data_IF_905018373734
#
_entry.id   IF_905018373734
#
_cell.length_a   1.000
_cell.length_b   1.000
_cell.length_c   1.000
_cell.angle_alpha   90.00
_cell.angle_beta   90.00
_cell.angle_gamma   90.00
#
_symmetry.space_group_name_H-M   'P 1'
#
loop_
_entity.id
_entity.type
_entity.pdbx_description
1 polymer ?
#
# COMPACT_ATOMS: atom_id res chain seq x y z
N UNK A 1 -12.82 6.20 57.82
CA UNK A 1 -13.02 6.64 56.24
C UNK A 1 -13.20 5.66 55.23
N UNK A 2 -13.94 5.91 54.70
CA UNK A 2 -14.76 4.75 53.44
C UNK A 2 -14.32 4.62 52.74
N UNK A 3 -13.71 3.49 52.08
CA UNK A 3 -13.53 3.14 50.83
C UNK A 3 -14.37 3.10 50.02
N UNK A 4 -14.55 3.46 48.69
CA UNK A 4 -15.36 3.34 47.97
C UNK A 4 -15.19 2.05 47.11
N UNK A 5 -15.73 1.13 46.75
CA UNK A 5 -15.30 0.19 46.28
C UNK A 5 -15.96 0.24 44.78
N UNK A 6 -15.49 1.38 43.83
CA UNK A 6 -15.42 1.71 42.81
C UNK A 6 -16.00 0.18 41.69
N UNK A 7 -16.76 0.14 41.33
CA UNK A 7 -17.44 -0.78 40.65
C UNK A 7 -17.54 -0.17 39.18
N UNK A 8 -16.46 0.19 38.39
CA UNK A 8 -15.89 0.38 37.18
C UNK A 8 -17.37 -0.32 36.46
N UNK A 9 -17.36 -1.34 36.28
CA UNK A 9 -18.50 -1.49 35.00
C UNK A 9 -19.55 -3.18 35.55
N UNK A 10 -20.41 -2.72 36.36
CA UNK A 10 -21.51 -3.12 36.66
C UNK A 10 -22.74 -3.09 36.01
N UNK A 11 -23.41 -4.71 35.53
CA UNK A 11 -23.77 -5.00 34.64
C UNK A 11 -23.85 -4.54 33.26
N UNK A 12 -22.47 -4.37 32.31
CA UNK A 12 -22.50 -4.13 31.45
C UNK A 12 -22.67 -4.94 30.44
N UNK A 13 -23.11 -4.61 29.42
CA UNK A 13 -23.08 -5.89 28.52
C UNK A 13 -23.24 -5.28 26.88
N UNK A 14 -22.19 -5.88 26.12
CA UNK A 14 -21.89 -5.68 24.75
C UNK A 14 -21.05 -3.85 24.44
N UNK A 15 -20.20 -4.39 25.36
CA UNK A 15 -18.89 -3.07 25.03
C UNK A 15 -17.69 -3.77 24.75
N UNK A 16 -17.16 -2.97 23.71
CA UNK A 16 -15.23 -2.93 23.58
C UNK A 16 -14.58 -2.11 24.56
N UNK A 17 -13.80 -2.80 25.25
CA UNK A 17 -12.33 -1.59 26.04
C UNK A 17 -11.27 -2.30 24.95
N UNK A 18 -10.53 -0.72 24.42
CA UNK A 18 -9.33 -1.21 23.38
C UNK A 18 -8.13 -0.01 24.02
N UNK A 19 -6.95 -1.21 24.36
CA UNK A 19 -6.02 -0.37 25.01
C UNK A 19 -5.84 -0.32 26.41
N UNK A 20 -4.57 -0.70 27.17
CA UNK A 20 -4.60 -0.33 28.56
C UNK A 20 -4.08 -1.25 29.34
N UNK A 21 -3.28 -1.25 30.23
CA UNK A 21 -3.18 -2.61 31.23
C UNK A 21 -3.57 -2.81 32.46
N UNK A 22 -5.11 -3.70 32.43
CA UNK A 22 -5.26 -4.50 33.28
C UNK A 22 -4.85 -5.35 34.36
N UNK A 23 -4.74 -4.64 35.92
CA UNK A 23 -4.98 -5.39 36.70
C UNK A 23 -6.23 -5.67 37.98
N UNK A 24 -6.32 -6.87 37.89
CA UNK A 24 -7.65 -7.50 38.37
C UNK A 24 -7.06 -8.02 39.66
N UNK A 25 -7.18 -7.60 40.71
CA UNK A 25 -6.56 -8.07 42.09
C UNK A 25 -7.71 -9.14 42.33
N UNK A 26 -7.13 -9.96 42.06
CA UNK A 26 -7.97 -11.84 41.99
C UNK A 26 -6.85 -12.89 41.56
N UNK A 27 -6.88 -14.03 41.99
CA UNK A 27 -5.74 -15.00 42.38
C UNK A 27 -5.09 -15.41 41.48
N UNK A 28 -6.08 -14.75 40.01
CA UNK A 28 -5.03 -15.67 38.85
C UNK A 28 -4.82 -14.12 38.23
N UNK A 29 -3.30 -13.98 37.91
CA UNK A 29 -3.28 -13.12 36.84
C UNK A 29 -3.61 -13.33 35.20
N UNK A 30 -4.58 -13.40 34.62
CA UNK A 30 -4.35 -13.90 33.25
C UNK A 30 -4.19 -12.09 32.53
N UNK A 31 -3.31 -12.09 32.11
CA UNK A 31 -2.53 -11.09 31.76
C UNK A 31 -3.19 -11.43 30.13
N UNK A 32 -4.33 -10.20 30.04
CA UNK A 32 -4.61 -10.92 28.31
C UNK A 32 -3.48 -9.20 27.54
N UNK A 33 -2.79 -9.77 27.16
CA UNK A 33 -2.41 -8.48 26.77
C UNK A 33 -3.10 -8.82 24.62
N UNK A 34 -4.08 -7.51 24.78
CA UNK A 34 -4.88 -7.29 23.99
C UNK A 34 -3.67 -6.21 22.87
N UNK A 35 -3.29 -7.09 22.27
CA UNK A 35 -2.26 -7.02 21.13
C UNK A 35 -3.00 -5.41 20.31
N UNK A 36 -1.84 -4.74 20.46
CA UNK A 36 -2.18 -2.94 19.24
C UNK A 36 -2.31 -4.57 18.11
N UNK A 37 -3.80 -4.10 17.65
CA UNK A 37 -4.53 -4.26 16.09
C UNK A 37 -3.42 -3.39 15.65
N UNK A 38 -3.03 -4.95 14.40
CA UNK A 38 -1.70 -4.20 13.36
C UNK A 38 -0.90 -3.69 14.18
N UNK A 39 -0.15 -3.92 14.93
CA UNK A 39 1.46 -3.38 15.94
C UNK A 39 2.89 -3.43 14.26
N UNK A 40 2.70 -4.67 13.47
CA UNK A 40 3.17 -4.67 12.20
C UNK A 40 3.11 -3.47 11.52
N UNK A 41 1.94 -2.99 11.32
CA UNK A 41 1.89 -1.98 10.21
C UNK A 41 2.21 -0.51 11.03
N UNK A 42 2.09 -0.70 12.01
CA UNK A 42 2.40 0.60 12.90
C UNK A 42 3.97 0.70 12.83
N UNK A 43 4.81 -0.86 13.20
CA UNK A 43 6.61 -0.80 12.60
C UNK A 43 6.85 -0.04 10.52
N UNK A 44 5.59 -0.46 10.19
CA UNK A 44 5.97 -0.33 8.70
C UNK A 44 5.62 1.01 8.45
N UNK A 45 5.18 1.45 8.86
CA UNK A 45 4.86 3.25 8.93
C UNK A 45 6.09 4.50 9.38
N UNK A 46 6.93 3.43 10.14
CA UNK A 46 7.82 4.46 10.42
C UNK A 46 9.07 4.09 9.20
N UNK A 47 9.34 3.13 8.00
CA UNK A 47 9.48 3.17 7.23
C UNK A 47 9.51 3.07 5.96
N UNK A 48 8.20 3.95 5.68
CA UNK A 48 7.53 5.01 4.55
C UNK A 48 8.01 6.02 4.55
N UNK A 49 8.53 6.26 2.52
CA UNK A 49 8.48 7.98 2.40
C UNK A 49 7.63 8.25 2.03
N UNK A 50 7.04 9.30 3.14
CA UNK A 50 5.61 10.06 3.15
C UNK A 50 5.72 11.26 2.21
N UNK A 51 6.69 11.34 1.85
CA UNK A 51 6.62 12.78 0.63
C UNK A 51 6.62 12.29 -0.66
N UNK A 52 6.48 10.76 -0.32
CA UNK A 52 6.25 10.07 -2.16
C UNK A 52 5.04 9.62 -2.65
N UNK A 53 4.29 9.97 -1.82
CA UNK A 53 2.69 9.87 -2.05
C UNK A 53 2.02 10.82 -2.94
N UNK A 54 0.93 9.97 -3.20
CA UNK A 54 0.02 11.09 -4.60
C UNK A 54 -0.12 12.38 -3.82
N UNK A 55 -0.43 12.70 -2.87
CA UNK A 55 -1.35 13.73 -2.10
C UNK A 55 -0.26 14.06 -0.97
N UNK A 56 0.60 13.68 -1.22
CA UNK A 56 2.04 14.21 0.37
C UNK A 56 2.06 15.71 -0.06
N UNK A 57 2.04 16.69 1.51
CA UNK A 57 2.35 18.27 1.00
C UNK A 57 3.74 18.26 0.57
N UNK A 58 4.73 17.79 0.60
CA UNK A 58 6.01 17.39 -0.16
C UNK A 58 6.14 17.70 -1.82
N UNK A 59 4.61 17.55 -2.17
CA UNK A 59 4.31 18.04 -3.97
C UNK A 59 3.49 18.84 -4.13
N UNK A 60 3.18 19.61 -3.24
CA UNK A 60 2.42 20.76 -3.38
C UNK A 60 2.82 21.95 -4.08
N UNK A 61 2.49 22.49 -4.83
CA UNK A 61 1.24 21.99 -5.61
C UNK A 61 1.97 21.14 -6.51
N UNK A 62 1.05 20.29 -7.03
CA UNK A 62 1.31 18.74 -7.76
C UNK A 62 1.65 18.96 -9.14
N UNK A 63 2.88 18.44 -10.15
CA UNK A 63 2.21 18.43 -11.69
C UNK A 63 1.35 18.09 -11.83
N UNK A 64 0.71 18.49 -12.83
CA UNK A 64 -1.05 18.50 -13.00
C UNK A 64 -0.98 18.94 -14.52
N UNK A 65 -2.17 17.79 -15.19
CA UNK A 65 -2.41 17.80 -16.69
C UNK A 65 -3.14 19.31 -17.13
N UNK A 66 -2.96 20.16 -17.60
CA UNK A 66 -3.91 21.78 -17.63
C UNK A 66 -5.34 20.95 -18.52
N UNK A 67 -6.63 21.75 -17.96
CA UNK A 67 -7.91 21.28 -18.45
C UNK A 67 -8.02 20.80 -19.89
N UNK A 68 -8.17 19.87 -20.28
CA UNK A 68 -8.29 19.33 -21.70
C UNK A 68 -7.19 18.99 -22.70
N UNK A 69 -6.10 18.91 -21.88
CA UNK A 69 -5.02 18.18 -22.18
C UNK A 69 -4.71 17.17 -21.91
N UNK A 70 -4.11 16.21 -22.90
CA UNK A 70 -3.72 15.10 -22.41
C UNK A 70 -4.41 14.23 -22.29
N UNK A 71 -6.05 14.28 -22.58
CA UNK A 71 -7.27 13.62 -22.10
C UNK A 71 -6.94 11.96 -22.98
N UNK A 72 -6.23 12.23 -24.15
CA UNK A 72 -6.10 10.91 -25.27
C UNK A 72 -5.38 9.87 -24.01
N UNK A 73 -3.98 10.43 -23.46
CA UNK A 73 -3.38 9.56 -22.95
C UNK A 73 -3.57 9.06 -21.45
N UNK A 74 -5.05 10.11 -21.24
CA UNK A 74 -5.37 9.43 -19.51
C UNK A 74 -6.21 8.30 -19.84
N UNK A 75 -7.11 9.09 -21.06
CA UNK A 75 -7.79 7.86 -21.49
C UNK A 75 -7.37 6.44 -22.01
N UNK A 76 -6.14 6.09 -23.03
CA UNK A 76 -6.00 5.22 -23.38
C UNK A 76 -5.09 4.70 -21.65
N UNK A 77 -4.75 5.40 -20.65
CA UNK A 77 -4.13 4.80 -19.41
C UNK A 77 -5.36 4.11 -18.58
N UNK A 78 -6.76 4.89 -18.86
CA UNK A 78 -7.35 4.76 -18.06
C UNK A 78 -8.14 3.33 -18.59
N UNK A 79 -7.96 2.99 -20.18
CA UNK A 79 -8.87 1.45 -20.16
C UNK A 79 -7.93 0.73 -20.55
N UNK A 80 -6.52 0.42 -20.60
CA UNK A 80 -5.51 -0.29 -20.36
C UNK A 80 -5.63 -0.90 -18.11
N UNK A 81 -5.83 0.28 -17.88
CA UNK A 81 -6.03 -0.23 -16.01
C UNK A 81 -7.68 -0.50 -15.97
N UNK A 82 -8.56 -0.46 -16.65
CA UNK A 82 -9.56 -1.25 -16.28
C UNK A 82 -9.79 -2.53 -17.04
N UNK A 83 -9.51 -2.65 -18.36
CA UNK A 83 -9.71 -3.93 -19.42
C UNK A 83 -9.46 -5.08 -18.67
N UNK A 84 -8.60 -5.20 -17.44
CA UNK A 84 -8.13 -5.83 -16.80
C UNK A 84 -7.38 -7.04 -17.53
N UNK A 85 -7.37 -8.22 -16.62
CA UNK A 85 -6.12 -9.93 -17.76
C UNK A 85 -7.56 -10.66 -18.18
N UNK A 86 -8.28 -9.88 -18.40
CA UNK A 86 -9.36 -10.87 -19.00
C UNK A 86 -9.94 -10.94 -20.31
N UNK A 87 -8.83 -10.03 -20.91
CA UNK A 87 -8.94 -10.05 -22.86
C UNK A 87 -8.64 -11.27 -23.15
N UNK A 88 -9.55 -12.45 -23.76
CA UNK A 88 -9.09 -13.63 -24.02
C UNK A 88 -8.07 -13.37 -25.04
N UNK A 89 -6.82 -13.97 -24.76
CA UNK A 89 -5.90 -14.32 -26.00
C UNK A 89 -4.83 -13.54 -25.07
N UNK A 90 -3.67 -14.63 -25.24
CA UNK A 90 -2.07 -14.33 -24.81
C UNK A 90 -1.41 -12.83 -24.59
N UNK A 91 -1.21 -12.21 -23.14
CA UNK A 91 -0.45 -10.79 -23.03
C UNK A 91 -1.66 -10.13 -22.25
N UNK A 92 -2.38 -10.38 -21.42
CA UNK A 92 -2.44 -9.61 -20.08
C UNK A 92 -1.28 -9.06 -19.93
N UNK A 93 -0.73 -7.63 -20.15
CA UNK A 93 0.39 -6.88 -19.58
C UNK A 93 -0.09 -6.17 -18.50
N UNK A 94 -0.02 -6.66 -17.57
CA UNK A 94 0.39 -6.27 -16.11
C UNK A 94 0.93 -4.87 -15.87
N UNK A 95 1.87 -4.79 -16.36
CA UNK A 95 2.85 -3.08 -16.77
C UNK A 95 2.36 -2.10 -17.94
N UNK A 96 2.18 -0.90 -17.52
CA UNK A 96 2.27 0.25 -18.61
C UNK A 96 3.42 0.80 -18.51
N UNK A 97 3.74 1.18 -19.31
CA UNK A 97 5.39 1.54 -19.35
C UNK A 97 5.27 2.93 -19.93
N UNK A 98 4.73 4.45 -18.87
CA UNK A 98 4.54 5.49 -20.12
C UNK A 98 5.94 6.49 -20.45
N UNK A 99 6.19 6.50 -21.41
CA UNK A 99 7.69 7.00 -21.79
C UNK A 99 7.33 8.21 -22.75
N UNK A 100 8.65 9.12 -23.24
CA UNK A 100 8.26 10.27 -23.51
C UNK A 100 9.58 11.10 -23.38
N UNK A 101 10.15 12.20 -23.75
CA UNK A 101 11.18 12.98 -23.94
C UNK A 101 10.95 13.90 -22.63
N UNK A 102 12.21 14.20 -22.40
CA UNK A 102 11.65 15.11 -20.99
C UNK A 102 11.19 16.42 -21.20
N UNK A 103 10.63 16.69 -20.08
CA UNK A 103 9.35 17.58 -20.19
C UNK A 103 8.23 17.72 -21.03
N UNK A 104 7.94 16.21 -21.50
CA UNK A 104 6.57 15.88 -21.96
C UNK A 104 5.71 16.12 -21.36
N UNK A 105 5.82 16.18 -19.79
CA UNK A 105 4.50 16.07 -18.93
C UNK A 105 4.26 14.32 -18.57
N UNK A 106 5.08 13.41 -18.33
CA UNK A 106 4.80 12.39 -17.75
C UNK A 106 4.20 12.19 -16.63
N UNK A 107 5.03 13.17 -15.63
CA UNK A 107 4.61 13.14 -13.68
C UNK A 107 3.15 13.88 -14.05
N UNK A 108 3.52 15.02 -14.65
CA UNK A 108 1.86 15.66 -14.64
C UNK A 108 0.77 14.46 -15.15
N UNK A 109 0.52 13.56 -15.86
CA UNK A 109 -0.03 12.72 -16.64
C UNK A 109 -0.12 11.48 -15.53
N UNK A 110 0.60 11.25 -14.85
CA UNK A 110 1.19 10.13 -13.67
C UNK A 110 0.04 10.59 -12.88
N UNK A 111 0.20 11.88 -12.29
CA UNK A 111 -0.04 12.66 -11.01
C UNK A 111 -1.86 12.52 -11.24
N UNK A 112 -2.10 13.13 -12.28
CA UNK A 112 -3.36 13.34 -12.75
C UNK A 112 -4.43 11.81 -12.47
N UNK A 113 -3.55 10.70 -12.71
CA UNK A 113 -4.32 9.67 -13.83
C UNK A 113 -4.06 9.22 -12.05
N UNK A 114 -3.36 8.99 -10.70
CA UNK A 114 -3.05 9.02 -9.22
C UNK A 114 -4.40 9.80 -8.72
N UNK A 115 -4.83 11.28 -9.10
CA UNK A 115 -5.79 11.68 -8.09
C UNK A 115 -6.89 10.96 -8.59
N UNK A 116 -7.41 10.92 -10.48
CA UNK A 116 -8.61 10.30 -10.53
C UNK A 116 -8.75 8.74 -10.24
N UNK A 117 -7.80 8.12 -9.52
CA UNK A 117 -8.09 6.78 -9.11
C UNK A 117 -8.03 6.63 -7.74
N UNK A 118 -7.73 7.86 -6.91
CA UNK A 118 -7.50 8.07 -5.23
C UNK A 118 -9.66 8.33 -5.23
N UNK A 119 -9.70 8.71 -6.29
CA UNK A 119 -11.62 9.55 -6.14
C UNK A 119 -11.90 8.71 -6.61
N UNK A 120 -12.19 7.67 -7.55
CA UNK A 120 -12.83 6.79 -7.66
C UNK A 120 -12.22 5.26 -6.53
N UNK A 121 -11.74 5.37 -5.51
CA UNK A 121 -11.28 3.91 -4.79
C UNK A 121 -10.27 2.95 -5.01
N UNK A 122 -9.60 3.15 -6.22
CA UNK A 122 -9.13 1.75 -6.82
C UNK A 122 -7.40 2.49 -7.64
N UNK A 123 -6.95 3.42 -6.83
CA UNK A 123 -5.42 3.89 -6.94
C UNK A 123 -5.07 2.86 -5.32
N UNK A 124 -4.11 1.59 -5.61
CA UNK A 124 -4.09 1.02 -4.93
C UNK A 124 -2.43 1.64 -3.92
N UNK A 125 -1.28 2.02 -4.34
CA UNK A 125 -0.42 2.88 -4.76
C UNK A 125 0.09 3.72 -5.29
N UNK A 126 1.20 4.54 -4.88
CA UNK A 126 1.43 5.18 -5.33
C UNK A 126 3.38 5.97 -4.77
N UNK A 127 4.10 5.57 -5.85
CA UNK A 127 5.20 6.14 -5.49
C UNK A 127 6.04 7.46 -6.12
N UNK A 128 6.26 8.46 -6.23
CA UNK A 128 7.30 9.58 -6.79
C UNK A 128 8.63 9.81 -6.33
N UNK A 129 9.04 9.44 -6.88
CA UNK A 129 10.66 9.48 -6.86
C UNK A 129 11.22 11.28 -6.92
N UNK A 130 12.03 11.13 -6.36
CA UNK A 130 12.22 12.75 -6.19
C UNK A 130 13.96 12.99 -6.24
N UNK A 131 14.56 13.36 -7.04
CA UNK A 131 15.93 13.40 -7.06
C UNK A 131 16.55 13.72 -5.56
N UNK A 132 16.02 15.18 -5.62
CA UNK A 132 16.78 16.04 -4.37
C UNK A 132 16.19 15.70 -2.93
N UNK A 133 15.32 14.41 -2.83
CA UNK A 133 14.45 14.42 -1.73
C UNK A 133 15.37 13.09 -1.07
N UNK A 134 16.23 12.67 0.07
CA UNK A 134 17.01 11.80 0.46
C UNK A 134 15.94 10.27 0.93
N UNK A 135 14.87 10.18 1.16
CA UNK A 135 13.64 9.69 1.58
C UNK A 135 12.81 9.32 0.13
N UNK A 136 13.12 9.79 -1.09
CA UNK A 136 12.84 8.98 -2.40
C UNK A 136 13.82 9.13 -3.45
N UNK A 137 14.75 9.54 -3.14
CA UNK A 137 15.59 9.44 -4.43
C UNK A 137 16.57 7.84 -4.44
N UNK A 138 16.28 6.74 -3.56
CA UNK A 138 17.01 5.68 -3.33
C UNK A 138 15.32 4.74 -3.40
N UNK A 139 15.43 3.36 -3.97
CA UNK A 139 14.29 2.25 -3.99
C UNK A 139 14.20 2.10 -1.99
N UNK A 140 15.45 2.21 -1.34
CA UNK A 140 15.16 2.01 -0.06
C UNK A 140 13.76 1.57 0.83
N UNK A 141 13.04 3.23 0.65
CA UNK A 141 11.67 3.27 1.11
C UNK A 141 10.06 2.67 -0.03
N UNK A 142 10.42 2.47 -1.02
CA UNK A 142 9.92 2.55 -2.21
C UNK A 142 8.92 1.13 -1.62
N UNK A 143 8.88 -0.11 -1.44
CA UNK A 143 7.72 -1.55 -1.49
C UNK A 143 7.75 -1.15 -0.31
N UNK A 144 8.42 -0.58 0.84
CA UNK A 144 7.47 -0.40 2.47
C UNK A 144 6.23 0.68 2.23
N UNK A 145 6.83 1.80 1.31
CA UNK A 145 5.55 2.71 1.07
C UNK A 145 4.22 2.30 -0.05
N UNK A 146 4.72 1.23 -0.33
CA UNK A 146 3.72 0.51 -1.45
C UNK A 146 3.04 -0.43 -0.70
N UNK A 147 3.34 -1.25 0.31
CA UNK A 147 3.24 -2.37 1.16
C UNK A 147 1.90 -1.72 2.44
N UNK A 148 2.57 -0.66 2.78
CA UNK A 148 1.55 0.52 3.11
C UNK A 148 0.28 0.68 3.23
N UNK A 149 0.53 1.61 1.63
CA UNK A 149 -0.85 1.60 0.78
C UNK A 149 -1.85 0.86 0.44
N UNK A 150 -1.01 -0.75 0.24
CA UNK A 150 -2.10 -1.97 -0.20
C UNK A 150 -2.76 -1.83 0.89
N UNK A 151 -2.45 -1.87 2.45
CA UNK A 151 -2.90 -2.62 3.50
C UNK A 151 -3.90 -1.11 4.04
N UNK A 152 -3.88 -0.21 3.32
CA UNK A 152 -5.18 1.26 3.78
C UNK A 152 -6.67 0.30 2.61
N UNK A 153 -5.53 0.52 1.02
CA UNK A 153 -6.25 0.19 0.04
C UNK A 153 -6.97 -0.85 0.38
N UNK A 154 -6.60 -2.32 0.22
CA UNK A 154 -7.24 -3.28 0.05
C UNK A 154 -6.84 -4.10 1.58
N UNK A 155 -8.41 -3.92 2.26
CA UNK A 155 -8.19 -4.60 3.87
C UNK A 155 -7.81 -5.92 3.96
N UNK A 156 -7.98 -6.71 3.11
CA UNK A 156 -7.51 -8.19 3.28
C UNK A 156 -6.04 -8.07 3.14
N UNK A 157 -5.09 -7.02 2.54
CA UNK A 157 -3.67 -7.56 2.59
C UNK A 157 -3.37 -6.85 3.82
N UNK A 158 -4.20 -6.08 4.93
CA UNK A 158 -3.91 -5.64 5.84
C UNK A 158 -3.38 -6.28 6.58
N UNK A 159 -3.96 -7.69 7.13
CA UNK A 159 -3.73 -8.80 7.87
C UNK A 159 -2.23 -9.41 7.71
N UNK A 160 -2.23 -9.52 6.26
CA UNK A 160 -1.08 -10.39 5.79
C UNK A 160 -0.20 -9.87 6.15
N UNK A 161 0.30 -8.61 5.64
CA UNK A 161 1.68 -7.33 5.57
C UNK A 161 1.88 -7.75 6.83
N UNK A 162 0.48 -7.23 8.16
CA UNK A 162 0.95 -7.35 9.30
C UNK A 162 1.99 -8.85 9.98
N UNK A 163 0.70 -9.46 9.40
CA UNK A 163 1.60 -10.97 10.15
C UNK A 163 2.94 -11.20 9.44
N UNK A 164 3.22 -10.96 8.11
CA UNK A 164 4.91 -10.94 7.47
C UNK A 164 5.55 -10.38 8.30
N UNK A 165 5.29 -9.23 8.98
CA UNK A 165 5.97 -7.93 10.15
C UNK A 165 6.26 -8.84 10.80
N UNK A 166 5.18 -8.93 12.03
CA UNK A 166 5.45 -9.77 13.18
C UNK A 166 5.88 -10.92 13.12
N UNK A 167 5.89 -11.54 12.03
CA UNK A 167 7.20 -12.82 11.86
C UNK A 167 8.60 -13.21 11.53
N UNK A 168 9.31 -11.57 10.67
CA UNK A 168 10.42 -11.27 10.49
C UNK A 168 10.25 -9.83 10.03
N UNK A 169 10.16 -9.09 11.59
CA UNK A 169 10.69 -7.67 11.79
C UNK A 169 11.54 -6.80 10.72
N UNK A 170 12.77 -7.61 10.45
CA UNK A 170 13.62 -6.96 9.71
C UNK A 170 13.35 -6.91 7.84
N UNK A 171 12.43 -7.63 7.71
CA UNK A 171 12.08 -7.34 6.22
C UNK A 171 11.91 -6.26 5.77
N UNK A 172 11.21 -5.36 7.16
CA UNK A 172 11.54 -3.66 6.33
C UNK A 172 12.74 -3.08 6.33
N UNK A 173 13.84 -3.41 6.26
CA UNK A 173 15.27 -2.79 6.10
C UNK A 173 16.07 -4.24 5.40
N UNK A 174 15.08 -4.61 4.44
CA UNK A 174 15.93 -6.35 3.76
C UNK A 174 16.23 -5.78 2.66
N UNK A 175 16.87 -6.70 1.34
CA UNK A 175 16.79 -5.98 0.40
C UNK A 175 15.50 -5.34 -0.27
N UNK A 176 15.18 -4.80 -1.48
CA UNK A 176 13.99 -4.81 -1.92
C UNK A 176 13.29 -5.71 -2.48
N UNK A 177 13.99 -6.55 -3.28
CA UNK A 177 13.43 -7.86 -3.78
C UNK A 177 12.59 -8.30 -2.39
N UNK A 178 13.51 -8.52 -1.35
CA UNK A 178 12.99 -9.62 -0.07
C UNK A 178 11.15 -8.39 0.22
N UNK A 179 11.46 -7.22 0.17
CA UNK A 179 10.54 -6.56 0.55
C UNK A 179 9.25 -6.32 -0.88
N UNK A 180 9.54 -6.54 -1.66
CA UNK A 180 8.69 -6.75 -2.71
C UNK A 180 7.90 -8.01 -2.66
N UNK A 181 8.85 -9.07 -2.40
CA UNK A 181 8.07 -10.72 -2.06
C UNK A 181 7.33 -10.81 -0.93
N UNK A 182 7.86 -10.27 0.18
CA UNK A 182 6.99 -10.81 1.71
C UNK A 182 5.83 -9.91 1.65
N UNK A 183 6.18 -8.33 1.78
CA UNK A 183 5.37 -7.36 2.22
C UNK A 183 4.20 -7.39 0.69
N UNK A 184 4.49 -7.54 -0.76
CA UNK A 184 3.19 -7.32 -2.10
C UNK A 184 3.26 -8.59 -2.56
N UNK A 185 3.89 -9.19 -3.09
CA UNK A 185 3.68 -10.81 -3.90
C UNK A 185 2.71 -11.65 -2.70
N UNK A 186 3.89 -12.35 -1.86
CA UNK A 186 2.93 -13.08 -1.24
C UNK A 186 1.73 -12.99 -0.89
N UNK A 187 1.74 -11.76 0.12
CA UNK A 187 0.13 -11.71 0.56
C UNK A 187 -0.75 -11.15 -0.80
N UNK A 188 -0.53 -10.77 -1.73
CA UNK A 188 -1.21 -10.69 -2.93
C UNK A 188 -1.80 -12.17 -3.11
N UNK A 189 -0.64 -13.06 -3.33
CA UNK A 189 -0.81 -14.31 -3.58
C UNK A 189 -2.00 -15.10 -3.22
N UNK A 190 -1.58 -15.17 -1.54
CA UNK A 190 -2.56 -15.73 -0.61
C UNK A 190 -3.70 -15.16 -0.59
N UNK A 191 -4.05 -13.89 -0.79
CA UNK A 191 -5.31 -13.18 -0.65
C UNK A 191 -6.24 -13.72 -1.74
N UNK A 192 -5.67 -13.75 -2.95
CA UNK A 192 -6.24 -14.22 -4.10
C UNK A 192 -6.80 -15.72 -3.93
N UNK A 193 -5.62 -16.80 -2.96
CA UNK A 193 -6.50 -18.10 -3.05
C UNK A 193 -7.21 -18.08 -1.93
N UNK A 194 -7.48 -16.68 -1.10
CA UNK A 194 -8.27 -16.64 0.07
C UNK A 194 -9.49 -16.40 -0.71
N UNK A 195 -9.61 -15.61 -1.65
CA UNK A 195 -10.78 -14.91 -2.06
C UNK A 195 -11.33 -16.12 -2.96
N UNK A 196 -10.50 -16.82 -4.05
CA UNK A 196 -11.14 -18.18 -4.40
C UNK A 196 -11.70 -19.20 -3.58
N UNK A 197 -11.35 -19.28 -2.51
CA UNK A 197 -12.02 -20.22 -1.55
C UNK A 197 -13.24 -19.92 -1.31
N UNK A 198 -13.44 -18.24 -1.05
CA UNK A 198 -14.48 -17.59 -0.55
C UNK A 198 -16.10 -17.31 -1.90
N UNK A 199 -15.16 -17.01 -3.10
CA UNK A 199 -16.07 -16.98 -4.55
C UNK A 199 -17.28 -17.98 -4.95
N UNK A 200 -16.59 -19.38 -4.55
CA UNK A 200 -17.16 -20.65 -4.35
C UNK A 200 -18.58 -20.47 -3.35
N UNK A 201 -18.91 -19.64 -2.84
CA UNK A 201 -20.19 -19.11 -2.44
C UNK A 201 -21.04 -17.70 -2.42
N UNK A 202 -20.33 -17.71 -4.05
CA UNK A 202 -21.52 -16.12 -4.61
C UNK A 202 -20.49 -15.28 -5.22
N UNK A 203 -20.98 -14.46 -6.39
CA UNK A 203 -20.59 -13.84 -7.17
C UNK A 203 -20.23 -12.55 -6.48
N UNK A 204 -18.81 -12.49 -6.70
CA UNK A 204 -17.84 -11.09 -6.49
C UNK A 204 -17.75 -10.49 -7.52
N UNK A 205 -17.61 -8.88 -7.66
CA UNK A 205 -17.78 -7.73 -8.64
C UNK A 205 -15.87 -7.86 -8.36
N UNK A 206 -14.65 -8.18 -9.60
CA UNK A 206 -13.50 -7.83 -9.20
C UNK A 206 -13.54 -6.32 -9.20
N UNK A 207 -12.70 -6.20 -8.42
CA UNK A 207 -12.06 -4.49 -8.81
C UNK A 207 -10.72 -4.48 -8.77
N UNK A 208 -10.28 -3.97 -10.03
CA UNK A 208 -8.85 -3.26 -10.89
C UNK A 208 -8.84 -2.61 -9.71
N UNK A 209 -7.46 -2.44 -8.72
CA UNK A 209 -6.91 -1.67 -8.23
C UNK A 209 -5.39 -1.16 -9.31
N UNK A 210 -4.81 0.08 -9.21
CA UNK A 210 -4.06 0.70 -10.33
C UNK A 210 -2.87 0.74 -8.62
N UNK A 211 -1.45 0.23 -9.47
CA UNK A 211 -0.26 0.71 -8.79
C UNK A 211 0.46 1.98 -9.39
N UNK A 212 1.06 2.75 -9.42
CA UNK A 212 1.74 4.02 -9.94
C UNK A 212 3.24 4.00 -9.64
N UNK A 213 4.28 4.06 -10.08
CA UNK A 213 5.20 4.54 -9.68
C UNK A 213 6.28 5.89 -10.90
N UNK A 214 6.64 6.32 -10.37
CA UNK A 214 6.60 7.39 -11.31
C UNK A 214 8.48 8.23 -11.10
N UNK A 215 9.03 9.01 -12.13
CA UNK A 215 10.18 9.15 -11.81
C UNK A 215 11.47 8.64 -11.28
N UNK A 216 11.33 7.07 -12.06
CA UNK A 216 12.48 6.21 -11.92
C UNK A 216 13.71 6.38 -12.56
N UNK A 217 13.41 7.68 -13.79
CA UNK A 217 14.73 8.48 -13.46
C UNK A 217 15.52 9.29 -13.06
N UNK A 218 14.40 9.86 -11.91
CA UNK A 218 15.09 10.56 -10.85
C UNK A 218 15.78 9.65 -9.57
N UNK A 219 15.95 8.30 -9.30
CA UNK A 219 16.41 7.43 -8.43
C UNK A 219 17.67 7.21 -8.85
N UNK A 220 18.21 7.61 -7.76
CA UNK A 220 20.30 8.28 -7.59
C UNK A 220 21.24 7.15 -8.43
N UNK A 221 20.62 5.84 -9.19
CA UNK A 221 21.60 4.96 -9.19
C UNK A 221 21.14 4.21 -10.78
N UNK A 222 20.93 4.13 -11.61
CA UNK A 222 20.79 3.60 -12.33
C UNK A 222 21.16 2.14 -12.19
N UNK A 223 21.92 1.11 -11.53
CA UNK A 223 22.13 -0.12 -11.01
C UNK A 223 20.41 -0.31 -10.59
N UNK A 224 19.89 0.29 -9.57
CA UNK A 224 18.86 0.28 -8.59
C UNK A 224 17.39 0.43 -9.89
N UNK A 225 17.93 1.33 -10.49
CA UNK A 225 16.50 1.45 -11.49
C UNK A 225 16.22 0.05 -12.12
N UNK A 226 17.42 -0.64 -13.10
CA UNK A 226 17.35 -1.91 -13.69
C UNK A 226 16.55 -2.96 -12.69
N UNK A 227 17.14 -2.80 -11.44
CA UNK A 227 16.84 -3.41 -10.26
C UNK A 227 15.38 -3.26 -9.98
N UNK A 228 14.77 -2.14 -9.93
CA UNK A 228 13.48 -1.83 -9.31
C UNK A 228 12.77 -2.90 -10.70
N UNK A 229 12.91 -2.60 -12.14
CA UNK A 229 12.45 -3.13 -13.57
C UNK A 229 12.21 -4.67 -13.04
N UNK A 230 13.68 -5.54 -12.91
CA UNK A 230 13.65 -6.53 -13.32
C UNK A 230 12.62 -7.18 -12.05
N UNK A 231 12.20 -6.61 -10.67
CA UNK A 231 11.64 -6.88 -9.72
C UNK A 231 9.84 -7.25 -10.28
N UNK A 232 9.64 -5.60 -10.81
CA UNK A 232 8.37 -5.46 -11.45
C UNK A 232 8.15 -6.56 -12.68
N UNK A 233 8.72 -7.06 -13.50
CA UNK A 233 8.87 -7.81 -14.83
C UNK A 233 8.68 -9.27 -14.10
N UNK A 234 9.45 -9.76 -13.10
CA UNK A 234 9.41 -10.73 -12.88
C UNK A 234 8.36 -11.20 -12.33
N UNK A 235 7.52 -10.42 -11.15
CA UNK A 235 6.43 -10.81 -10.31
C UNK A 235 5.07 -10.34 -10.37
#
# INVERSE_FOLDING_TARGET
MSSSNLHMFQNSQRFSISGGKFQVAGRDIVTVEGGVKYQGLSWLYNEISQSALHDAEARYPPPQCHPGTREKALQSLGDWASSGLNASGDEARPVYWLYGSAGAGKSAIAQTLAERRAGNKTLAASFFFWRSDPSRNTPRNLFTTIAFQLAFTIPELAGLINTAILGRPHILTSSIDIQFKELILYPSMRSQVLHELHVFHGHTVSKTYLMIIDGLDECSNSHDQQRILSILADG
#
